data_IF_546499494697
#
_entry.id   IF_546499494697
#
_cell.length_a   1.000
_cell.length_b   1.000
_cell.length_c   1.000
_cell.angle_alpha   90.00
_cell.angle_beta   90.00
_cell.angle_gamma   90.00
#
_symmetry.space_group_name_H-M   'P 1'
#
loop_
_entity.id
_entity.type
_entity.pdbx_description
1 polymer ?
#
# COMPACT_ATOMS: atom_id res chain seq x y z
N UNK A 1 -1.97 -45.37 -20.57
CA UNK A 1 -2.66 -44.11 -20.63
C UNK A 1 -2.66 -43.73 -19.41
N UNK A 2 -1.60 -43.40 -18.89
CA UNK A 2 -2.04 -42.78 -17.40
C UNK A 2 -2.90 -41.15 -17.40
N UNK A 3 -4.15 -40.92 -16.40
CA UNK A 3 -4.51 -40.11 -16.28
C UNK A 3 -3.07 -38.55 -15.25
N UNK A 4 -3.29 -37.79 -16.36
CA UNK A 4 -2.17 -36.98 -15.56
C UNK A 4 -3.04 -36.26 -14.31
N UNK A 5 -3.47 -37.04 -12.82
CA UNK A 5 -3.99 -36.17 -12.16
C UNK A 5 -3.27 -35.55 -11.32
N UNK A 6 -3.06 -33.80 -11.59
CA UNK A 6 -1.96 -33.45 -10.28
C UNK A 6 -2.16 -33.32 -9.09
N UNK A 7 -3.62 -33.46 -8.84
CA UNK A 7 -4.41 -33.65 -7.32
C UNK A 7 -5.56 -33.99 -7.56
N UNK A 8 -5.72 -34.54 -6.11
CA UNK A 8 -6.96 -35.20 -5.57
C UNK A 8 -8.06 -34.03 -4.13
N UNK A 9 -9.25 -34.07 -4.59
CA UNK A 9 -10.07 -33.63 -3.19
C UNK A 9 -10.96 -34.64 -3.13
N UNK A 10 -10.91 -34.61 -1.73
CA UNK A 10 -12.60 -35.72 -0.95
C UNK A 10 -13.34 -34.73 -0.56
N UNK A 11 -14.84 -34.72 -1.40
CA UNK A 11 -15.45 -34.03 -0.43
C UNK A 11 -16.51 -34.86 0.88
N UNK A 12 -16.92 -34.14 2.17
CA UNK A 12 -17.01 -32.67 2.67
C UNK A 12 -15.19 -32.02 2.92
N UNK A 13 -14.49 -33.43 3.52
CA UNK A 13 -13.18 -32.39 3.75
C UNK A 13 -12.92 -31.64 3.19
N UNK A 14 -12.49 -31.48 1.55
CA UNK A 14 -11.38 -30.44 1.14
C UNK A 14 -12.40 -29.52 0.34
N UNK A 15 -13.82 -29.44 0.68
CA UNK A 15 -14.62 -28.59 -0.19
C UNK A 15 -14.26 -27.11 0.06
N UNK A 16 -13.37 -26.25 1.42
CA UNK A 16 -12.86 -25.31 1.03
C UNK A 16 -11.77 -24.92 0.34
N UNK A 17 -11.20 -26.24 0.51
CA UNK A 17 -9.92 -26.16 -0.61
C UNK A 17 -10.46 -26.05 -2.42
N UNK A 18 -11.27 -27.02 -2.72
CA UNK A 18 -12.04 -26.89 -3.75
C UNK A 18 -12.79 -25.52 -4.33
N UNK A 19 -13.44 -25.09 -3.42
CA UNK A 19 -13.71 -23.47 -3.61
C UNK A 19 -12.98 -22.53 -4.13
N UNK A 20 -11.71 -22.88 -3.22
CA UNK A 20 -10.55 -22.30 -3.17
C UNK A 20 -10.00 -22.61 -5.13
N UNK A 21 -9.71 -23.77 -5.25
CA UNK A 21 -9.37 -24.07 -6.66
C UNK A 21 -10.42 -23.54 -7.94
N UNK A 22 -11.32 -23.51 -7.58
CA UNK A 22 -12.27 -23.20 -8.57
C UNK A 22 -12.78 -21.53 -8.79
N UNK A 23 -12.22 -21.04 -7.70
CA UNK A 23 -11.94 -19.43 -8.03
C UNK A 23 -11.23 -18.95 -8.58
N UNK A 24 -10.36 -19.81 -8.08
CA UNK A 24 -8.49 -19.33 -8.62
C UNK A 24 -8.76 -19.17 -10.29
N UNK A 25 -9.72 -20.67 -10.84
CA UNK A 25 -9.44 -20.96 -12.06
C UNK A 25 -10.59 -20.31 -12.72
N UNK A 26 -11.21 -19.47 -12.48
CA UNK A 26 -12.75 -18.55 -13.12
C UNK A 26 -11.95 -17.18 -13.23
N UNK A 27 -11.22 -16.74 -12.58
CA UNK A 27 -10.49 -15.41 -12.77
C UNK A 27 -8.86 -15.14 -14.16
N UNK A 28 -9.40 -14.74 -15.19
CA UNK A 28 -7.70 -14.81 -15.62
C UNK A 28 -7.03 -14.17 -14.98
N UNK A 29 -5.76 -15.03 -15.13
CA UNK A 29 -4.45 -14.58 -14.14
C UNK A 29 -4.06 -13.62 -14.87
N UNK A 30 -4.34 -12.64 -14.18
CA UNK A 30 -3.58 -11.13 -14.38
C UNK A 30 -2.31 -11.26 -14.04
N UNK A 31 -0.94 -11.07 -14.38
CA UNK A 31 0.39 -10.97 -13.60
C UNK A 31 0.35 -9.87 -12.42
N UNK A 32 0.81 -10.45 -11.34
CA UNK A 32 0.61 -9.74 -9.80
C UNK A 32 1.65 -8.54 -10.44
N UNK A 33 0.38 -7.05 -9.88
CA UNK A 33 1.20 -6.13 -10.08
C UNK A 33 2.51 -6.12 -9.16
N UNK A 34 2.09 -6.47 -7.64
CA UNK A 34 2.87 -6.38 -6.82
C UNK A 34 2.48 -5.28 -5.72
N UNK A 35 3.40 -5.16 -4.49
CA UNK A 35 3.36 -4.97 -3.32
C UNK A 35 4.22 -3.99 -2.74
N UNK A 36 3.64 -2.40 -2.77
CA UNK A 36 4.42 -1.49 -2.30
C UNK A 36 4.02 -0.61 -0.68
N UNK A 37 4.83 -0.20 0.50
CA UNK A 37 4.38 -0.45 1.41
C UNK A 37 5.16 1.38 1.61
N UNK A 38 4.50 2.49 1.83
CA UNK A 38 4.89 3.73 2.14
C UNK A 38 4.75 3.75 3.82
N UNK A 39 5.94 4.54 4.10
CA UNK A 39 6.08 4.86 5.69
C UNK A 39 6.76 5.75 5.94
N UNK A 40 5.73 7.01 6.72
CA UNK A 40 6.62 8.18 7.27
C UNK A 40 7.60 8.41 8.23
N UNK A 41 8.80 8.66 8.52
CA UNK A 41 9.92 8.73 9.32
C UNK A 41 9.30 10.21 10.36
N UNK A 42 8.12 10.44 10.29
CA UNK A 42 7.84 11.33 11.00
C UNK A 42 6.25 11.94 10.60
N UNK A 43 5.54 12.83 12.03
CA UNK A 43 3.97 13.23 11.34
C UNK A 43 4.40 14.29 10.39
N UNK A 44 3.63 13.93 9.80
CA UNK A 44 3.69 15.32 8.67
C UNK A 44 4.70 14.92 7.54
N UNK A 45 5.23 13.82 7.10
CA UNK A 45 6.03 13.48 6.30
C UNK A 45 5.26 13.29 5.02
N UNK A 46 4.00 13.03 4.44
CA UNK A 46 3.66 12.69 3.64
C UNK A 46 3.25 11.62 3.01
N UNK A 47 3.63 10.48 3.69
CA UNK A 47 3.14 9.06 3.65
C UNK A 47 2.13 8.68 3.12
N UNK A 48 1.15 8.83 3.72
CA UNK A 48 -0.16 9.03 3.71
C UNK A 48 -0.59 9.71 1.80
N UNK A 49 -0.53 10.71 1.75
CA UNK A 49 -0.62 11.39 0.84
C UNK A 49 0.07 10.96 -0.77
N UNK A 50 1.01 10.53 -0.50
CA UNK A 50 1.90 9.72 -1.37
C UNK A 50 1.39 8.49 -1.88
N UNK A 51 1.07 7.42 -0.53
CA UNK A 51 0.21 6.04 -0.92
C UNK A 51 -0.89 6.18 -1.66
N UNK A 52 -1.80 7.50 -1.46
CA UNK A 52 -2.91 7.73 -2.00
C UNK A 52 -2.58 8.46 -3.49
N UNK A 53 -1.32 9.30 -3.75
CA UNK A 53 -1.32 9.08 -4.74
C UNK A 53 -0.42 8.24 -5.80
N UNK A 54 0.30 7.33 -5.36
CA UNK A 54 0.56 5.97 -6.02
C UNK A 54 -0.56 5.56 -6.33
N UNK A 55 -1.48 4.87 -5.40
CA UNK A 55 -3.03 4.01 -5.74
C UNK A 55 -3.66 5.22 -6.94
N UNK A 56 -3.65 6.32 -7.09
CA UNK A 56 -4.25 7.41 -8.17
C UNK A 56 -3.51 6.95 -9.05
N UNK A 57 -2.11 6.67 -8.94
CA UNK A 57 -1.51 6.38 -10.44
C UNK A 57 -1.42 5.35 -11.30
N UNK A 58 -1.90 4.39 -10.01
CA UNK A 58 -1.71 2.81 -10.69
C UNK A 58 -3.35 2.82 -11.66
N UNK A 59 -4.32 3.46 -10.86
CA UNK A 59 -5.49 3.22 -11.68
C UNK A 59 -5.92 3.81 -12.38
N UNK A 60 -5.44 5.06 -12.55
CA UNK A 60 -5.43 5.77 -13.70
C UNK A 60 -4.05 5.41 -14.87
N UNK A 61 -4.01 3.96 -14.86
CA UNK A 61 -3.08 3.44 -16.14
C UNK A 61 -3.85 2.00 -16.15
N UNK A 62 -5.08 1.92 -15.79
CA UNK A 62 -6.12 1.25 -16.16
C UNK A 62 -5.50 -0.38 -15.00
N UNK A 63 -4.70 -0.33 -14.07
CA UNK A 63 -4.31 -1.39 -13.92
C UNK A 63 -4.88 -1.33 -12.00
N UNK A 64 -5.53 -2.78 -11.63
CA UNK A 64 -6.35 -2.54 -10.27
C UNK A 64 -5.39 -2.56 -9.57
N UNK A 65 -5.93 -1.69 -8.39
CA UNK A 65 -5.31 -1.08 -7.60
C UNK A 65 -6.13 -1.24 -6.34
N UNK A 66 -5.51 -1.75 -4.73
CA UNK A 66 -5.91 -2.13 -3.77
C UNK A 66 -5.15 -1.03 -2.94
N UNK A 67 -6.10 -0.17 -2.14
CA UNK A 67 -5.35 0.98 -1.12
C UNK A 67 -5.80 0.22 -0.07
N UNK A 68 -4.29 -0.13 0.97
CA UNK A 68 -5.20 -0.56 2.31
C UNK A 68 -3.91 0.15 3.21
N UNK A 69 -5.31 1.25 3.90
CA UNK A 69 -4.80 1.60 5.19
C UNK A 69 -4.57 1.21 6.52
N UNK A 70 -3.48 1.03 7.18
CA UNK A 70 -3.36 0.18 8.38
C UNK A 70 -2.85 1.39 9.36
N UNK A 71 -2.84 2.96 9.27
CA UNK A 71 -2.66 3.50 10.20
C UNK A 71 -4.37 3.77 10.47
N UNK A 72 -4.60 3.19 11.83
CA UNK A 72 -6.19 3.48 12.63
C UNK A 72 -6.22 4.86 13.63
N UNK A 73 -4.96 4.96 13.55
CA UNK A 73 -5.21 6.70 14.16
C UNK A 73 -4.88 7.41 13.60
N UNK A 74 -5.06 7.23 12.29
CA UNK A 74 -4.50 8.17 11.50
C UNK A 74 -5.95 8.76 10.84
N UNK A 75 -6.05 9.83 9.91
CA UNK A 75 -7.21 10.54 9.69
C UNK A 75 -8.15 9.53 8.21
N UNK A 76 -7.60 8.74 7.99
CA UNK A 76 -8.00 7.75 7.03
C UNK A 76 -7.55 8.23 5.40
N UNK A 77 -7.50 6.90 4.59
CA UNK A 77 -7.21 7.50 3.39
C UNK A 77 -8.80 7.77 3.14
N UNK A 78 -9.63 7.20 2.79
CA UNK A 78 -11.05 7.34 2.78
C UNK A 78 -11.38 8.73 2.10
N UNK A 79 -10.61 9.67 3.88
CA UNK A 79 -11.17 10.92 4.16
C UNK A 79 -9.96 11.67 2.76
N UNK A 80 -8.80 11.04 2.40
CA UNK A 80 -7.80 11.99 1.69
C UNK A 80 -8.71 11.66 0.29
N UNK A 81 -9.34 10.92 0.21
CA UNK A 81 -9.82 10.17 -1.29
C UNK A 81 -11.46 10.92 -1.72
N UNK A 82 -11.64 11.29 -0.30
CA UNK A 82 -13.26 11.99 -0.51
C UNK A 82 -14.38 10.55 -0.37
N UNK A 83 -14.32 9.77 -0.16
CA UNK A 83 -15.25 8.48 -0.10
C UNK A 83 -15.36 7.93 1.34
N UNK A 84 -15.37 8.49 2.38
CA UNK A 84 -15.34 8.64 3.57
C UNK A 84 -17.31 8.35 4.01
N UNK A 85 -17.88 8.63 3.06
CA UNK A 85 -19.45 8.19 3.14
C UNK A 85 -19.93 7.64 2.01
N UNK A 86 -18.95 6.47 1.21
CA UNK A 86 -18.98 5.75 0.33
C UNK A 86 -19.49 4.12 1.12
N UNK A 87 -20.25 3.53 0.89
CA UNK A 87 -20.91 2.00 1.65
C UNK A 87 -19.64 0.98 1.16
N UNK A 88 -18.99 0.79 1.88
CA UNK A 88 -18.45 -0.83 1.57
C UNK A 88 -17.77 -0.97 2.98
N UNK A 89 -17.39 -2.05 3.07
CA UNK A 89 -16.51 -2.74 4.48
C UNK A 89 -15.39 -1.84 4.73
N UNK A 90 -15.29 -2.28 5.72
CA UNK A 90 -13.99 -1.64 6.35
C UNK A 90 -13.22 -2.16 7.05
N UNK A 91 -12.20 -2.38 8.06
CA UNK A 91 -11.32 -3.45 8.68
C UNK A 91 -11.91 -3.93 9.74
N UNK A 92 -12.62 -3.47 10.50
CA UNK A 92 -13.53 -4.01 11.82
C UNK A 92 -14.84 -4.56 11.23
N UNK A 93 -14.86 -4.65 9.93
CA UNK A 93 -16.29 -5.63 9.41
C UNK A 93 -15.73 -7.02 8.74
N UNK A 94 -14.22 -7.15 8.64
CA UNK A 94 -13.44 -8.13 7.52
C UNK A 94 -13.70 -9.22 9.24
N UNK A 95 -14.32 -10.35 9.38
CA UNK A 95 -14.14 -11.72 10.08
C UNK A 95 -13.76 -12.50 9.05
N UNK A 96 -12.51 -13.05 9.25
CA UNK A 96 -11.60 -13.86 8.09
C UNK A 96 -11.72 -15.36 9.33
N UNK A 97 -12.83 -16.33 9.25
CA UNK A 97 -12.87 -17.63 9.93
C UNK A 97 -12.19 -18.22 9.22
N UNK A 98 -11.11 -18.37 8.98
CA UNK A 98 -9.98 -19.42 7.87
C UNK A 98 -10.44 -19.51 6.11
N UNK A 99 -11.02 -18.58 6.26
CA UNK A 99 -11.93 -18.63 4.39
C UNK A 99 -10.94 -17.75 3.28
N UNK A 100 -10.87 -18.07 2.28
CA UNK A 100 -9.65 -17.47 1.05
C UNK A 100 -10.80 -16.04 1.09
N UNK A 101 -10.27 -15.10 0.74
CA UNK A 101 -10.54 -13.83 0.35
C UNK A 101 -10.55 -14.25 -1.29
N UNK A 102 -11.59 -13.94 -1.77
CA UNK A 102 -11.22 -13.81 -3.33
C UNK A 102 -11.39 -12.28 -3.82
N UNK A 103 -9.89 -11.90 -4.60
CA UNK A 103 -9.85 -10.03 -5.03
C UNK A 103 -10.91 -9.66 -5.65
N UNK A 104 -11.74 -10.26 -6.79
CA UNK A 104 -13.04 -9.53 -7.37
C UNK A 104 -14.07 -9.37 -6.22
N UNK A 105 -14.36 -10.62 -5.32
CA UNK A 105 -15.26 -9.98 -3.94
C UNK A 105 -15.29 -8.93 -3.49
N UNK A 106 -13.72 -8.93 -2.84
CA UNK A 106 -12.74 -8.23 -2.29
C UNK A 106 -13.21 -6.52 -2.90
N UNK A 107 -12.64 -6.59 -4.11
CA UNK A 107 -13.08 -5.25 -5.01
C UNK A 107 -14.53 -4.56 -4.81
N UNK A 108 -15.33 -5.45 -5.05
CA UNK A 108 -16.96 -5.58 -5.12
C UNK A 108 -17.24 -5.31 -3.62
N UNK A 109 -16.89 -5.21 -2.38
CA UNK A 109 -17.46 -4.97 -1.08
C UNK A 109 -16.27 -4.25 -0.72
N UNK A 110 -15.95 -3.41 -1.10
CA UNK A 110 -15.08 -2.37 -1.21
C UNK A 110 -15.11 -1.16 -1.35
N UNK A 111 -15.05 -0.06 -0.81
CA UNK A 111 -15.48 1.43 -1.52
C UNK A 111 -14.20 1.82 -2.63
N UNK A 112 -15.26 1.90 -3.56
CA UNK A 112 -14.21 2.82 -4.25
C UNK A 112 -14.10 4.12 -4.76
N UNK A 113 -12.68 4.36 -5.05
CA UNK A 113 -12.29 5.51 -5.01
C UNK A 113 -12.24 6.24 -7.01
N UNK A 114 -12.86 5.56 -7.52
CA UNK A 114 -12.97 5.56 -8.99
C UNK A 114 -13.05 4.35 -9.80
N UNK A 115 -12.94 4.28 -10.88
CA UNK A 115 -12.42 2.73 -11.41
C UNK A 115 -10.99 2.51 -11.29
N UNK A 116 -11.58 1.14 -11.04
CA UNK A 116 -10.19 0.09 -10.33
C UNK A 116 -9.29 0.88 -9.18
N UNK A 117 -10.04 1.49 -8.35
CA UNK A 117 -9.13 1.75 -7.24
C UNK A 117 -9.96 1.31 -6.09
N UNK A 118 -9.93 0.45 -5.76
CA UNK A 118 -10.98 -0.04 -3.84
C UNK A 118 -10.04 0.30 -2.85
N UNK A 119 -10.82 0.66 -1.65
CA UNK A 119 -9.67 1.17 -0.69
C UNK A 119 -10.15 0.81 0.72
N UNK A 120 -9.34 -0.33 1.69
CA UNK A 120 -9.97 -0.10 2.85
C UNK A 120 -9.16 0.13 4.04
N UNK A 121 -10.12 0.94 4.83
CA UNK A 121 -9.61 1.58 5.68
C UNK A 121 -10.20 1.24 6.98
N UNK A 122 -9.74 1.27 8.18
CA UNK A 122 -10.73 1.97 9.41
C UNK A 122 -11.57 2.35 9.57
N UNK A 123 -12.71 1.85 10.65
CA UNK A 123 -13.76 2.71 11.36
C UNK A 123 -13.23 3.78 12.07
N UNK A 124 -14.02 4.95 12.07
CA UNK A 124 -13.70 5.68 13.03
C UNK A 124 -14.31 5.66 14.39
N UNK A 125 -14.25 4.29 15.13
CA UNK A 125 -14.82 3.87 16.36
C UNK A 125 -13.25 3.46 16.95
N UNK A 126 -13.75 2.75 18.21
CA UNK A 126 -12.38 2.00 18.87
C UNK A 126 -12.62 0.72 18.50
N UNK A 127 -11.74 -0.14 18.33
CA UNK A 127 -11.04 -1.27 17.34
C UNK A 127 -10.35 -2.05 18.54
N UNK A 128 -10.59 -3.19 18.13
CA UNK A 128 -9.30 -4.05 18.92
C UNK A 128 -7.83 -4.10 18.00
N UNK A 129 -7.90 -3.78 17.08
CA UNK A 129 -6.87 -3.19 15.91
C UNK A 129 -6.70 -4.36 15.04
N UNK A 130 -6.10 -4.44 13.92
CA UNK A 130 -5.91 -4.92 13.32
C UNK A 130 -5.18 -6.91 13.00
N UNK A 131 -5.72 -7.39 12.68
CA UNK A 131 -4.97 -8.88 13.12
C UNK A 131 -3.95 -9.25 11.81
N UNK A 132 -2.86 -9.67 12.20
CA UNK A 132 -1.70 -10.52 11.12
C UNK A 132 -2.60 -11.26 9.81
N UNK A 133 -3.60 -11.69 10.47
CA UNK A 133 -4.05 -12.59 9.53
C UNK A 133 -4.89 -12.03 8.36
N UNK A 134 -6.06 -11.26 9.30
CA UNK A 134 -6.76 -10.23 8.34
C UNK A 134 -5.96 -9.40 7.01
N UNK A 135 -4.67 -8.50 7.71
CA UNK A 135 -4.07 -7.86 6.60
C UNK A 135 -3.26 -8.66 6.02
N UNK A 136 -2.74 -9.61 6.32
CA UNK A 136 -1.80 -10.97 4.92
C UNK A 136 -2.45 -11.61 4.03
N UNK A 137 -4.16 -12.22 4.53
CA UNK A 137 -5.03 -12.74 3.48
C UNK A 137 -5.47 -11.32 2.81
N UNK A 138 -5.61 -10.35 3.02
CA UNK A 138 -6.34 -9.06 1.79
C UNK A 138 -5.39 -9.06 1.34
N UNK A 139 -3.98 -8.93 1.38
CA UNK A 139 -2.67 -8.10 0.65
C UNK A 139 -2.70 -9.62 -0.52
N UNK A 140 -2.59 -10.73 0.40
CA UNK A 140 -2.25 -11.58 -0.75
C UNK A 140 -3.74 -12.12 -1.63
N UNK A 141 -4.31 -11.29 -1.72
CA UNK A 141 -6.08 -11.92 -2.49
C UNK A 141 -5.59 -10.42 -3.25
N UNK A 142 -5.57 -9.18 -2.99
CA UNK A 142 -5.52 -7.95 -4.29
C UNK A 142 -4.25 -8.63 -4.63
N UNK A 143 -3.20 -9.32 -4.48
CA UNK A 143 -2.03 -9.65 -5.19
C UNK A 143 -2.43 -10.72 -5.93
N UNK A 144 -2.56 -11.78 -5.83
CA UNK A 144 -3.62 -13.33 -6.31
C UNK A 144 -4.43 -12.30 -7.99
N UNK A 145 -5.36 -11.31 -7.57
CA UNK A 145 -6.25 -11.01 -8.09
C UNK A 145 -5.42 -10.05 -9.48
N UNK A 146 -4.03 -9.51 -9.24
CA UNK A 146 -3.47 -9.17 -9.86
C UNK A 146 -3.47 -7.33 -9.82
N UNK A 147 -3.59 -7.12 -8.96
CA UNK A 147 -3.74 -5.28 -7.91
C UNK A 147 -2.28 -5.01 -7.75
N UNK A 148 -2.04 -3.67 -8.12
CA UNK A 148 -0.69 -3.14 -7.38
C UNK A 148 -1.54 -2.87 -5.96
N UNK A 149 -0.79 -3.39 -4.86
CA UNK A 149 -0.96 -3.44 -3.47
C UNK A 149 -0.38 -2.40 -2.62
N UNK A 150 -1.02 -1.24 -2.42
CA UNK A 150 -0.60 -0.29 -1.59
C UNK A 150 -0.69 0.00 -0.06
N UNK A 151 0.26 0.05 0.25
CA UNK A 151 -0.20 -0.07 1.54
C UNK A 151 0.65 1.29 2.49
N UNK A 152 -0.44 2.17 3.50
CA UNK A 152 0.09 2.94 3.77
C UNK A 152 0.27 2.47 5.68
N UNK A 153 1.23 2.83 6.01
CA UNK A 153 1.74 2.27 7.12
C UNK A 153 2.01 3.08 8.19
N UNK A 154 1.09 2.73 9.90
CA UNK A 154 1.98 3.53 10.58
C UNK A 154 2.92 3.47 11.22
N UNK A 155 3.29 4.63 11.56
CA UNK A 155 5.30 4.32 12.23
C UNK A 155 4.84 3.40 13.77
N UNK A 156 5.25 2.15 13.48
CA UNK A 156 4.85 1.23 14.43
C UNK A 156 5.28 -0.09 14.50
N UNK A 157 6.09 -0.98 15.16
CA UNK A 157 6.72 -1.87 15.11
C UNK A 157 5.66 -3.23 15.46
N UNK A 158 4.37 -3.07 15.19
CA UNK A 158 3.29 -3.70 15.42
C UNK A 158 3.36 -5.15 14.74
N UNK A 159 3.15 -6.44 14.88
CA UNK A 159 3.25 -7.76 14.31
C UNK A 159 2.37 -7.44 12.87
N UNK A 160 1.61 -6.48 13.02
CA UNK A 160 0.73 -6.46 11.69
C UNK A 160 1.93 -5.43 10.72
N UNK A 161 2.63 -4.37 11.30
CA UNK A 161 3.16 -3.80 10.52
C UNK A 161 4.55 -4.45 9.72
N UNK A 162 5.20 -5.26 10.78
CA UNK A 162 6.09 -6.14 10.18
C UNK A 162 5.46 -7.23 9.22
N UNK A 163 4.15 -7.78 9.09
CA UNK A 163 3.83 -8.94 8.52
C UNK A 163 3.39 -8.21 6.86
N UNK A 164 3.10 -6.93 7.02
CA UNK A 164 2.71 -5.76 5.70
C UNK A 164 4.00 -5.62 5.05
N UNK A 165 5.56 -5.00 5.59
CA UNK A 165 6.71 -4.97 5.77
C UNK A 165 7.22 -6.33 4.62
N UNK A 166 7.03 -7.75 5.19
CA UNK A 166 7.38 -8.80 4.91
C UNK A 166 6.46 -9.10 3.63
N UNK A 167 5.58 -8.98 3.76
CA UNK A 167 4.53 -9.30 1.91
C UNK A 167 5.16 -7.96 1.02
N UNK A 168 5.99 -6.75 1.30
CA UNK A 168 6.29 -5.87 0.58
C UNK A 168 7.22 -5.99 -0.81
N UNK A 169 7.26 -5.96 -1.86
CA UNK A 169 8.25 -5.90 -2.99
C UNK A 169 9.57 -5.08 -2.28
N UNK A 170 8.94 -3.51 -2.16
CA UNK A 170 9.33 -2.61 -2.06
C UNK A 170 8.88 -1.79 -0.16
N UNK A 171 9.60 -1.40 0.48
CA UNK A 171 9.57 -0.28 0.98
C UNK A 171 9.82 1.36 1.05
N UNK A 172 8.53 2.19 1.00
CA UNK A 172 9.23 3.31 0.62
C UNK A 172 9.23 4.24 1.99
N UNK A 173 10.16 4.66 2.61
CA UNK A 173 10.57 5.77 3.84
C UNK A 173 10.03 7.08 3.13
N UNK A 174 9.27 7.75 3.43
CA UNK A 174 9.18 9.49 3.47
C UNK A 174 9.56 10.34 4.33
N UNK A 175 10.46 11.12 4.29
CA UNK A 175 10.93 12.53 5.03
C UNK A 175 11.20 13.39 4.33
N UNK A 176 11.44 14.03 5.54
CA UNK A 176 11.47 15.67 5.22
C UNK A 176 13.63 16.32 4.94
N UNK A 177 13.80 17.03 4.12
CA UNK A 177 14.81 17.02 4.23
C UNK A 177 15.23 18.44 5.76
N UNK A 178 15.38 17.85 6.72
CA UNK A 178 15.66 18.52 8.24
C UNK A 178 16.45 17.74 8.61
N UNK A 179 17.48 17.88 9.79
CA UNK A 179 18.04 16.74 10.67
C UNK A 179 16.87 16.02 11.32
N UNK A 180 15.71 16.67 11.82
CA UNK A 180 14.94 15.80 12.38
C UNK A 180 14.56 14.73 11.76
N UNK A 181 14.41 15.07 10.44
CA UNK A 181 13.68 14.28 9.67
C UNK A 181 14.69 13.27 8.86
N UNK A 182 15.84 13.65 9.36
CA UNK A 182 17.29 12.38 8.86
C UNK A 182 17.31 11.62 10.26
N UNK A 183 17.38 11.44 11.35
CA UNK A 183 16.59 11.22 12.45
C UNK A 183 16.02 10.23 13.00
N UNK A 184 15.02 11.01 12.21
CA UNK A 184 13.25 10.36 12.42
C UNK A 184 13.50 9.00 11.32
N UNK A 185 13.72 9.51 10.38
CA UNK A 185 14.07 8.15 9.14
C UNK A 185 15.07 6.99 9.43
N UNK A 186 16.22 7.63 10.07
CA UNK A 186 16.96 6.81 10.68
C UNK A 186 16.74 5.68 11.57
N UNK A 187 15.71 5.87 12.19
CA UNK A 187 14.97 5.12 13.50
C UNK A 187 14.18 4.22 12.96
N UNK A 188 13.22 4.29 11.77
CA UNK A 188 12.65 4.17 11.07
C UNK A 188 12.66 2.54 10.33
N UNK A 189 14.07 3.13 9.73
CA UNK A 189 15.08 2.24 9.10
C UNK A 189 15.94 1.15 9.62
N UNK A 190 15.76 1.40 11.10
CA UNK A 190 16.61 0.87 12.05
C UNK A 190 15.54 -0.36 12.62
N UNK A 191 14.22 0.21 12.46
CA UNK A 191 13.36 -1.12 13.37
C UNK A 191 12.41 -1.84 11.94
N UNK A 192 12.77 -1.08 10.79
CA UNK A 192 11.75 -2.23 9.55
C UNK A 192 12.89 -2.49 8.43
N UNK A 193 13.99 -2.34 8.35
CA UNK A 193 15.24 -3.19 7.95
C UNK A 193 15.26 -4.58 8.25
N UNK A 194 14.32 -5.52 8.00
CA UNK A 194 14.80 -6.67 7.27
C UNK A 194 15.56 -7.12 6.35
N UNK A 195 16.72 -8.25 5.98
CA UNK A 195 17.66 -8.36 4.72
C UNK A 195 16.61 -8.54 3.80
N UNK A 196 15.68 -8.73 3.50
CA UNK A 196 15.50 -9.41 2.28
C UNK A 196 13.99 -8.20 1.69
N UNK A 197 14.09 -7.32 2.22
CA UNK A 197 12.83 -6.05 1.16
C UNK A 197 14.05 -5.30 1.36
N UNK A 198 13.68 -4.41 -0.05
CA UNK A 198 14.04 -3.52 -0.87
C UNK A 198 13.96 -2.00 -0.17
N UNK A 199 14.32 -1.25 0.56
CA UNK A 199 13.73 -0.43 1.19
C UNK A 199 14.45 1.09 0.80
N UNK A 200 13.72 1.55 0.09
CA UNK A 200 13.97 3.07 -0.73
C UNK A 200 13.67 4.75 -0.24
N UNK A 201 14.12 5.51 -0.60
CA UNK A 201 13.52 6.38 0.26
C UNK A 201 13.17 7.61 -0.68
N UNK A 202 12.10 8.61 -0.33
CA UNK A 202 11.55 9.85 -0.77
C UNK A 202 11.58 11.21 -0.04
N UNK A 203 12.15 11.62 -0.39
CA UNK A 203 12.30 13.29 0.53
C UNK A 203 11.55 14.30 -0.44
N UNK A 204 10.11 14.43 0.68
CA UNK A 204 9.47 15.41 0.00
C UNK A 204 10.13 16.92 0.85
N UNK A 205 10.56 17.93 0.21
CA UNK A 205 10.72 19.55 0.69
C UNK A 205 9.76 20.31 1.31
N UNK A 206 10.07 21.40 1.50
CA UNK A 206 10.92 22.25 1.08
C UNK A 206 12.14 21.85 2.25
N UNK A 207 13.46 22.39 2.04
CA UNK A 207 14.37 22.09 2.69
C UNK A 207 14.92 23.49 3.53
N UNK A 208 14.74 23.68 4.78
CA UNK A 208 14.49 24.65 5.29
C UNK A 208 15.82 25.07 5.86
N UNK A 209 16.78 24.26 6.08
CA UNK A 209 18.38 24.04 5.97
C UNK A 209 18.94 23.97 4.86
N UNK A 210 18.69 23.81 3.45
CA UNK A 210 19.30 23.77 2.82
C UNK A 210 19.70 22.38 2.38
N UNK A 211 19.52 21.68 2.98
CA UNK A 211 19.70 20.21 3.01
C UNK A 211 19.54 19.49 1.18
N UNK A 212 20.32 18.60 0.36
CA UNK A 212 20.18 17.96 -0.98
C UNK A 212 19.42 16.89 -0.21
N UNK A 213 18.33 16.50 -0.98
CA UNK A 213 17.74 15.47 -0.94
C UNK A 213 19.06 14.33 -1.19
N UNK A 214 20.50 14.01 -2.27
CA UNK A 214 21.12 12.91 -1.87
C UNK A 214 21.88 13.34 -0.78
N UNK A 215 21.77 14.17 -0.44
CA UNK A 215 22.64 13.97 1.36
C UNK A 215 22.09 13.83 2.75
N UNK A 216 20.69 13.66 2.19
CA UNK A 216 19.56 13.07 3.24
C UNK A 216 20.07 11.61 3.32
N UNK A 217 19.73 11.25 2.18
CA UNK A 217 19.96 9.41 1.36
C UNK A 217 21.00 9.13 2.09
N UNK A 218 22.47 9.66 1.57
CA UNK A 218 23.67 9.43 2.02
C UNK A 218 23.41 9.21 3.79
N UNK A 219 23.31 9.90 4.05
CA UNK A 219 22.97 10.53 5.32
C UNK A 219 22.40 9.38 6.35
N UNK A 220 20.79 8.65 5.63
CA UNK A 220 20.46 7.43 6.22
C UNK A 220 20.94 6.37 5.32
N UNK A 221 21.52 6.04 4.63
CA UNK A 221 22.02 4.82 4.11
C UNK A 221 21.45 4.49 2.95
N UNK A 222 19.94 5.49 3.06
CA UNK A 222 19.26 4.35 1.76
C UNK A 222 19.10 5.00 0.50
N UNK A 223 19.38 4.14 -1.13
CA UNK A 223 18.93 5.08 -2.33
C UNK A 223 17.80 5.71 -2.21
N UNK A 224 18.46 6.57 -2.83
CA UNK A 224 17.49 7.87 -3.06
C UNK A 224 16.22 7.80 -4.25
N UNK A 225 15.08 7.57 -4.21
CA UNK A 225 14.22 7.33 -5.27
C UNK A 225 13.26 7.84 -5.79
N UNK A 226 13.05 9.09 -4.87
CA UNK A 226 12.45 10.38 -5.79
C UNK A 226 12.57 11.00 -4.55
N UNK A 227 12.47 13.09 -5.02
CA UNK A 227 12.74 13.84 -4.26
C UNK A 227 11.73 14.88 -4.89
N UNK A 228 10.54 15.47 -4.45
CA UNK A 228 9.81 16.38 -4.80
C UNK A 228 9.49 17.57 -3.93
N UNK A 229 8.94 18.86 -4.52
CA UNK A 229 8.18 20.11 -3.85
C UNK A 229 7.15 19.71 -3.28
N UNK A 230 6.68 20.11 -1.82
CA UNK A 230 5.26 20.32 -1.58
C UNK A 230 4.37 20.61 -2.75
N UNK A 231 3.36 20.45 -2.87
CA UNK A 231 2.42 20.90 -3.93
C UNK A 231 1.73 22.26 -3.02
N UNK A 232 1.58 23.23 -4.01
CA UNK A 232 1.40 24.66 -3.49
C UNK A 232 -0.10 24.38 -2.78
N UNK A 233 -0.54 24.81 -1.85
CA UNK A 233 -2.23 25.00 -1.42
C UNK A 233 -2.83 24.08 -0.71
N UNK A 234 -1.92 22.52 -1.31
CA UNK A 234 -2.40 21.26 -0.80
C UNK A 234 -3.52 21.15 0.52
N UNK A 235 -2.67 21.10 1.54
CA UNK A 235 -3.46 21.28 2.69
C UNK A 235 -4.55 22.16 2.62
N UNK A 236 -5.00 23.46 2.04
CA UNK A 236 -6.24 23.84 2.03
C UNK A 236 -7.26 23.21 0.93
N UNK A 237 -6.63 22.73 0.07
CA UNK A 237 -7.23 21.71 -0.91
C UNK A 237 -8.10 20.35 -0.34
N UNK A 238 -7.02 20.10 0.30
CA UNK A 238 -7.89 18.58 1.55
C UNK A 238 -8.62 18.96 2.23
N UNK A 239 -8.48 20.42 2.69
CA UNK A 239 -10.06 20.79 3.75
C UNK A 239 -10.89 21.04 2.68
N UNK A 240 -10.96 21.44 1.83
CA UNK A 240 -12.38 21.68 0.31
C UNK A 240 -12.18 20.41 -0.27
N UNK A 241 -12.30 19.62 0.34
CA UNK A 241 -12.37 18.49 -1.12
C UNK A 241 -11.29 17.02 -1.10
N UNK A 242 -11.18 16.18 -1.87
CA UNK A 242 -10.58 15.04 -2.18
C UNK A 242 -8.87 15.47 -3.08
N UNK A 243 -8.38 14.61 -2.49
CA UNK A 243 -7.12 14.69 -3.34
C UNK A 243 -7.22 14.50 -4.53
N UNK A 244 -6.91 15.61 -5.60
CA UNK A 244 -6.85 15.66 -7.28
C UNK A 244 -5.36 15.36 -7.47
N UNK A 245 -5.29 14.47 -7.82
CA UNK A 245 -3.91 14.27 -8.24
C UNK A 245 -3.27 14.60 -10.11
N UNK A 246 -2.51 15.89 -10.21
CA UNK A 246 -2.28 15.58 -11.43
C UNK A 246 -1.07 15.11 -11.89
N UNK A 247 -0.90 14.46 -13.10
CA UNK A 247 0.36 13.96 -12.98
C UNK A 247 1.37 14.38 -13.09
N UNK A 248 1.57 15.75 -13.78
CA UNK A 248 2.93 16.32 -14.13
C UNK A 248 3.33 17.08 -12.93
N UNK A 249 2.13 17.08 -12.21
CA UNK A 249 2.99 18.15 -10.58
C UNK A 249 3.65 16.92 -9.61
N UNK A 250 4.42 17.36 -9.00
CA UNK A 250 5.29 17.48 -8.18
C UNK A 250 4.99 15.84 -7.66
N UNK A 251 4.09 15.80 -7.01
CA UNK A 251 3.55 14.62 -6.18
C UNK A 251 3.34 13.74 -7.22
N UNK A 252 2.51 14.11 -8.32
CA UNK A 252 2.20 13.43 -9.60
C UNK A 252 3.31 12.46 -10.09
N UNK A 253 4.53 13.07 -10.06
CA UNK A 253 6.13 12.43 -10.54
C UNK A 253 6.34 11.39 -9.64
N UNK A 254 6.13 11.84 -8.21
CA UNK A 254 6.77 11.41 -7.83
C UNK A 254 5.99 9.49 -7.10
N UNK A 255 4.93 9.66 -7.33
CA UNK A 255 3.92 8.74 -7.39
C UNK A 255 4.47 8.08 -8.62
N UNK A 256 4.68 8.41 -9.96
CA UNK A 256 4.92 7.61 -11.27
C UNK A 256 6.27 6.76 -10.57
N UNK A 257 7.11 7.49 -10.06
CA UNK A 257 8.73 6.98 -10.08
C UNK A 257 8.27 6.03 -9.37
N UNK A 258 7.48 5.78 -8.05
CA UNK A 258 7.27 5.08 -7.12
C UNK A 258 7.06 3.49 -7.50
N UNK A 259 5.61 4.25 -8.26
CA UNK A 259 4.82 2.93 -9.34
C UNK A 259 5.92 2.40 -10.06
N UNK A 260 6.16 2.96 -10.78
CA UNK A 260 7.56 2.37 -12.64
C UNK A 260 8.49 1.24 -11.31
N UNK A 261 8.67 1.88 -9.91
CA UNK A 261 9.93 1.06 -9.49
C UNK A 261 9.13 -0.32 -9.14
N UNK A 262 8.12 -0.62 -8.55
CA UNK A 262 7.73 -1.57 -7.48
C UNK A 262 6.91 -2.69 -9.17
N UNK A 263 7.04 -1.96 -10.93
CA UNK A 263 6.61 -2.41 -12.15
C UNK A 263 8.17 -3.19 -12.30
N UNK A 264 9.46 -2.73 -12.20
CA UNK A 264 10.76 -3.00 -12.39
C UNK A 264 11.04 -3.86 -11.62
N UNK A 265 11.00 -4.02 -9.87
CA UNK A 265 11.11 -5.06 -9.36
C UNK A 265 10.53 -6.08 -9.61
N UNK A 266 9.18 -6.30 -9.89
CA UNK A 266 8.41 -7.69 -10.36
C UNK A 266 8.95 -7.98 -11.75
N UNK A 267 9.06 -7.52 -12.32
CA UNK A 267 10.11 -7.90 -13.81
C UNK A 267 11.11 -8.72 -13.22
N UNK A 268 12.24 -8.19 -12.37
CA UNK A 268 13.37 -8.72 -12.15
C UNK A 268 13.17 -9.68 -11.45
N UNK A 269 12.41 -10.27 -10.42
CA UNK A 269 11.50 -11.55 -9.59
C UNK A 269 10.77 -12.94 -10.39
N UNK A 270 10.40 -12.12 -11.69
CA UNK A 270 9.91 -13.58 -12.77
C UNK A 270 11.05 -13.93 -13.54
#
# INVERSE_FOLDING_TARGET
MELGIEDASTLPADEGRLVRVLTECRVPRRRPAGVVALIGAHGGAGASTLAAAVALTSAGAESPTLLLDLDDMGAGADLLLGIERRRGLRWQDLSLDGGVVGGTALHQALPSAGEGLAVLTSQRRPSAGLSVEAVTAVIDAGHTHGDLVVLDLPRSDAPVVRAAIASSDVVVVVTTPTVGGCAAARRIVDRVVGDEVAVELVVRGPSPGGLRPQQVADAIGLPLLAAYRPEPRLAGRLEGGPLRLRPRSPLGRAAHTVHARVAERRQRAS
#
